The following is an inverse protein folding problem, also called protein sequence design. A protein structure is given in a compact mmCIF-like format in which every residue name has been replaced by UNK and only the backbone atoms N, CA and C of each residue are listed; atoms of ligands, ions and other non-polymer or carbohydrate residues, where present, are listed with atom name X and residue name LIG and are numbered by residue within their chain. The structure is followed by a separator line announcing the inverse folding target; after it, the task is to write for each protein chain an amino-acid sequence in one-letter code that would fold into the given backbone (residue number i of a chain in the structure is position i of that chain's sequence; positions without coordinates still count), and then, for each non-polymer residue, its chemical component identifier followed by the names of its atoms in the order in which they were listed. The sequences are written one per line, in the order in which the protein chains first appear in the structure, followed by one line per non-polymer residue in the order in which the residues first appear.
data_IF_800848618548
#
_entry.id   IF_800848618548
#
_cell.length_a   1.000
_cell.length_b   1.000
_cell.length_c   1.000
_cell.angle_alpha   90.00
_cell.angle_beta   90.00
_cell.angle_gamma   90.00
#
_symmetry.space_group_name_H-M   'P 1'
#
loop_
_entity.id
_entity.type
_entity.pdbx_description
1 polymer ?
#
# COMPACT_ATOMS: atom_id res chain seq x y z
N UNK A 1 49.18 66.93 -6.96
CA UNK A 1 48.21 68.30 -6.29
C UNK A 1 46.64 67.41 -5.98
N UNK A 2 45.75 67.36 -4.73
CA UNK A 2 45.25 66.57 -4.39
C UNK A 2 44.66 67.72 -3.27
N UNK A 3 43.41 68.04 -3.36
CA UNK A 3 42.94 69.39 -2.45
C UNK A 3 41.38 68.40 -1.29
N UNK A 4 41.52 68.80 -0.35
CA UNK A 4 40.44 67.78 0.51
C UNK A 4 39.16 68.96 0.28
N UNK A 5 37.91 68.36 -0.02
CA UNK A 5 36.92 68.99 -0.20
C UNK A 5 35.60 69.47 1.11
N UNK A 6 36.38 68.89 2.46
CA UNK A 6 35.45 69.22 3.47
C UNK A 6 35.69 70.49 3.92
N UNK A 7 34.67 71.34 4.21
CA UNK A 7 35.08 72.68 4.85
C UNK A 7 34.03 72.78 6.57
N UNK A 8 34.45 72.89 7.15
CA UNK A 8 33.18 73.94 8.25
C UNK A 8 34.08 75.20 8.14
N UNK A 9 32.82 75.88 8.67
CA UNK A 9 32.77 77.45 9.07
C UNK A 9 33.38 77.49 10.61
N UNK A 10 34.78 77.41 10.19
CA UNK A 10 35.97 77.78 11.44
C UNK A 10 37.19 76.74 11.26
N UNK A 11 38.21 77.61 10.92
CA UNK A 11 39.38 76.56 10.67
C UNK A 11 40.29 76.35 11.39
N UNK A 12 40.81 75.37 11.11
CA UNK A 12 41.84 74.82 11.58
C UNK A 12 41.83 73.37 10.35
N UNK A 13 43.17 73.64 9.84
CA UNK A 13 43.30 72.42 8.75
C UNK A 13 43.84 71.28 9.28
N UNK A 14 42.74 70.02 9.27
CA UNK A 14 43.36 68.68 9.90
C UNK A 14 44.74 68.16 9.73
N UNK A 15 44.83 68.34 10.85
CA UNK A 15 46.38 67.80 11.08
C UNK A 15 47.00 67.02 9.93
N UNK A 16 46.48 66.02 10.22
CA UNK A 16 46.63 64.70 8.91
C UNK A 16 45.90 65.15 7.63
N UNK A 17 47.12 65.31 6.94
CA UNK A 17 46.62 65.07 5.14
C UNK A 17 46.64 63.96 4.59
N UNK A 18 46.53 62.78 5.27
CA UNK A 18 46.56 61.53 4.78
C UNK A 18 45.03 60.88 5.16
N UNK A 19 44.25 61.40 6.30
CA UNK A 19 42.96 61.23 6.53
C UNK A 19 41.74 61.12 5.58
N UNK A 20 41.55 61.99 5.01
CA UNK A 20 40.45 62.17 3.56
C UNK A 20 40.82 60.62 2.72
N UNK A 21 42.04 60.67 2.08
CA UNK A 21 42.28 59.17 1.07
C UNK A 21 41.76 58.35 1.71
N UNK A 22 42.83 58.38 3.37
CA UNK A 22 42.47 57.01 4.29
C UNK A 22 40.72 56.43 4.48
N UNK A 23 40.29 57.72 4.26
CA UNK A 23 38.29 57.53 5.07
C UNK A 23 37.66 57.14 3.63
N UNK A 24 38.42 57.92 2.70
CA UNK A 24 37.95 57.14 1.34
C UNK A 24 37.98 55.46 0.77
N UNK A 25 39.38 55.23 0.65
CA UNK A 25 39.83 53.99 0.82
C UNK A 25 38.82 53.05 1.74
N UNK A 26 39.25 53.23 2.81
CA UNK A 26 38.50 52.31 4.17
C UNK A 26 37.45 52.42 3.82
N UNK A 27 36.31 53.39 3.48
CA UNK A 27 34.72 53.45 3.20
C UNK A 27 34.51 52.73 2.19
N UNK A 28 35.54 52.62 0.86
CA UNK A 28 35.11 51.89 -0.35
C UNK A 28 35.38 50.34 -0.05
N UNK A 29 36.59 50.01 0.75
CA UNK A 29 36.95 48.71 1.37
C UNK A 29 35.85 48.15 2.35
N UNK A 30 35.29 48.70 3.06
CA UNK A 30 34.38 48.51 4.16
C UNK A 30 32.63 48.69 3.36
N UNK A 31 32.41 49.01 2.59
CA UNK A 31 31.29 48.98 1.53
C UNK A 31 31.21 47.75 1.00
N UNK A 32 32.21 46.88 0.41
CA UNK A 32 33.15 46.10 -0.43
C UNK A 32 32.32 44.97 0.54
N UNK A 33 33.04 45.14 1.37
CA UNK A 33 32.96 43.86 2.99
C UNK A 33 31.39 43.73 3.55
N UNK A 34 31.01 44.85 3.61
CA UNK A 34 29.49 45.04 3.93
C UNK A 34 28.70 43.95 2.99
N UNK A 35 28.68 44.56 1.64
CA UNK A 35 27.79 44.66 0.90
C UNK A 35 28.38 42.82 0.19
N UNK A 36 29.32 42.14 0.31
CA UNK A 36 29.36 40.38 0.30
C UNK A 36 28.87 39.87 1.63
N UNK A 37 29.03 40.26 2.63
CA UNK A 37 28.30 39.94 3.95
C UNK A 37 26.81 40.04 4.08
N UNK A 38 26.12 41.15 3.05
CA UNK A 38 24.86 41.03 3.21
C UNK A 38 24.29 40.27 2.14
N UNK A 39 25.10 39.91 0.91
CA UNK A 39 25.07 39.05 -0.16
C UNK A 39 24.79 37.24 0.61
N UNK A 40 25.92 37.29 1.26
CA UNK A 40 25.76 35.68 2.02
C UNK A 40 24.83 35.66 3.24
N UNK A 41 24.62 36.51 3.60
CA UNK A 41 23.34 36.57 4.38
C UNK A 41 21.97 36.70 4.17
N UNK A 42 21.64 37.18 2.80
CA UNK A 42 20.35 36.94 2.50
C UNK A 42 20.20 36.09 0.55
N UNK A 43 21.29 35.39 0.32
CA UNK A 43 21.69 35.39 -0.89
C UNK A 43 21.38 33.75 -1.15
N UNK A 44 21.17 32.51 -0.12
CA UNK A 44 21.28 31.51 -0.27
C UNK A 44 19.39 31.08 0.02
N UNK A 45 18.90 30.10 -0.38
CA UNK A 45 17.82 29.83 -0.23
C UNK A 45 18.13 28.03 -0.46
N UNK A 46 17.80 27.84 0.66
CA UNK A 46 17.98 26.04 0.96
C UNK A 46 16.86 25.22 0.01
N UNK A 47 17.62 24.31 -0.70
CA UNK A 47 16.85 23.84 -1.53
C UNK A 47 16.94 21.97 -0.79
N UNK A 48 15.73 21.67 -0.49
CA UNK A 48 15.81 20.54 -0.08
C UNK A 48 15.73 19.02 -1.69
N UNK A 49 16.83 18.61 -1.14
CA UNK A 49 17.00 16.85 -2.32
C UNK A 49 16.67 15.83 -2.02
N UNK A 50 16.04 15.15 -2.45
CA UNK A 50 15.60 13.95 -2.01
C UNK A 50 16.90 12.69 -3.25
N UNK A 51 17.47 12.14 -1.96
CA UNK A 51 18.24 11.00 -2.75
C UNK A 51 17.99 9.74 -1.98
N UNK A 52 18.50 8.75 -2.65
CA UNK A 52 18.22 6.91 -2.25
C UNK A 52 19.67 6.64 -1.59
N UNK A 53 20.19 7.63 -1.65
CA UNK A 53 21.71 6.99 -0.73
C UNK A 53 22.24 8.17 -0.42
N UNK A 54 21.81 8.33 1.27
CA UNK A 54 21.93 9.61 2.13
C UNK A 54 23.43 9.47 2.60
N UNK A 55 24.16 8.10 2.64
CA UNK A 55 25.92 8.48 3.01
C UNK A 55 26.35 9.12 1.81
N UNK A 56 26.23 8.52 0.51
CA UNK A 56 27.30 9.75 -0.44
C UNK A 56 26.81 10.83 -0.55
N UNK A 57 25.50 10.96 -0.15
CA UNK A 57 24.94 12.65 -0.46
C UNK A 57 25.63 13.57 0.82
N UNK A 58 25.31 13.16 1.87
CA UNK A 58 26.06 13.55 3.39
C UNK A 58 27.44 13.78 2.60
N UNK A 59 28.07 12.44 2.39
CA UNK A 59 29.55 12.71 2.16
C UNK A 59 30.02 14.08 1.05
N UNK A 60 28.87 14.08 0.30
CA UNK A 60 29.43 14.91 -0.92
C UNK A 60 29.25 16.51 -0.33
N UNK A 61 27.88 16.77 0.15
CA UNK A 61 27.67 17.82 0.72
C UNK A 61 28.44 18.52 1.88
N UNK A 62 28.77 17.56 2.60
CA UNK A 62 29.50 17.76 3.47
C UNK A 62 31.56 18.09 3.21
N UNK A 63 31.31 17.26 1.93
CA UNK A 63 32.38 17.82 1.46
C UNK A 63 33.32 19.18 0.84
N UNK A 64 31.79 20.27 0.80
CA UNK A 64 32.28 21.37 0.11
C UNK A 64 32.88 22.43 1.26
N UNK A 65 33.84 22.97 0.43
CA UNK A 65 34.87 23.95 0.87
C UNK A 65 34.48 24.82 1.63
N UNK A 66 32.86 25.39 2.02
CA UNK A 66 32.37 25.96 2.66
C UNK A 66 31.91 25.90 3.60
N UNK A 67 31.69 24.26 3.99
CA UNK A 67 31.11 23.58 4.84
C UNK A 67 32.51 22.87 5.80
N UNK A 68 33.61 23.20 5.37
CA UNK A 68 35.21 22.77 6.21
C UNK A 68 35.59 23.99 7.22
N UNK A 69 35.99 22.81 7.98
CA UNK A 69 37.12 24.03 8.99
C UNK A 69 37.78 25.31 8.44
N UNK A 70 37.75 26.58 9.08
CA UNK A 70 37.13 27.44 9.87
C UNK A 70 36.10 27.79 9.13
N UNK A 71 35.20 27.38 8.10
CA UNK A 71 34.06 28.14 7.89
C UNK A 71 32.09 27.64 8.45
N UNK A 72 32.61 26.62 9.06
CA UNK A 72 31.50 25.96 9.26
C UNK A 72 30.81 26.57 10.11
N UNK A 73 29.83 27.43 9.57
CA UNK A 73 29.22 28.16 10.82
C UNK A 73 27.92 27.44 10.94
N UNK A 74 27.29 26.42 9.58
CA UNK A 74 26.05 25.83 10.03
C UNK A 74 26.81 24.40 10.09
N UNK A 75 25.54 23.83 10.67
CA UNK A 75 25.81 22.22 11.26
C UNK A 75 25.96 21.33 10.03
N UNK A 76 26.72 20.10 10.41
CA UNK A 76 26.99 19.38 8.80
C UNK A 76 25.39 19.00 8.48
N UNK A 77 25.21 18.67 7.22
CA UNK A 77 24.18 18.22 6.90
C UNK A 77 24.32 16.89 7.28
N UNK A 78 22.28 16.24 7.85
CA UNK A 78 22.01 15.21 7.78
C UNK A 78 21.21 14.86 7.25
N UNK A 79 21.05 14.01 6.39
CA UNK A 79 19.99 13.39 5.64
C UNK A 79 18.74 12.41 7.04
N UNK A 80 17.60 13.45 6.40
CA UNK A 80 16.31 13.03 7.13
C UNK A 80 15.63 12.08 6.39
N UNK A 81 14.99 11.00 6.83
CA UNK A 81 13.90 9.97 5.54
C UNK A 81 13.04 11.14 6.00
N UNK A 82 12.37 11.09 5.45
CA UNK A 82 10.74 11.69 4.84
C UNK A 82 10.18 10.60 5.01
N UNK A 83 8.74 10.60 5.34
CA UNK A 83 7.63 9.83 5.47
C UNK A 83 7.29 9.70 3.58
N UNK A 84 7.49 8.26 3.38
CA UNK A 84 6.83 7.72 1.92
C UNK A 84 5.14 8.26 1.90
N UNK A 85 4.57 9.16 1.14
CA UNK A 85 3.37 9.75 0.66
C UNK A 85 2.43 8.36 -0.01
N UNK A 86 2.02 7.47 1.05
CA UNK A 86 1.16 6.74 0.51
C UNK A 86 -0.37 7.31 0.30
N UNK A 87 -0.53 7.31 -1.75
CA UNK A 87 -1.71 7.49 -1.79
C UNK A 87 -3.01 6.02 -1.84
N UNK A 88 -4.22 7.24 -2.48
CA UNK A 88 -5.34 5.93 -2.38
C UNK A 88 -4.91 5.51 -3.81
N UNK A 89 -5.56 4.42 -4.57
CA UNK A 89 -4.55 3.79 -5.90
C UNK A 89 -3.18 3.06 -5.47
N UNK A 90 -2.64 3.81 -4.65
CA UNK A 90 -0.64 2.83 -4.66
C UNK A 90 -1.23 1.92 -4.43
N UNK A 91 -0.23 0.70 -4.80
CA UNK A 91 0.03 -0.46 -4.76
C UNK A 91 1.56 -0.83 -3.94
N UNK A 92 1.62 -1.46 -2.91
CA UNK A 92 2.51 -1.66 -2.10
C UNK A 92 2.86 -3.26 -1.59
N UNK A 93 3.69 -3.37 -0.88
CA UNK A 93 4.11 -4.55 -0.80
C UNK A 93 4.37 -4.29 1.03
N UNK A 94 4.58 -5.78 1.99
CA UNK A 94 4.63 -5.48 3.21
C UNK A 94 6.34 -6.38 3.29
N UNK A 95 6.89 -5.86 4.39
CA UNK A 95 8.08 -6.82 4.77
C UNK A 95 7.62 -8.42 4.36
N UNK A 96 7.11 -8.32 4.57
CA UNK A 96 6.63 -10.31 4.63
C UNK A 96 6.71 -10.59 3.60
N UNK A 97 6.27 -9.65 2.46
CA UNK A 97 6.59 -10.50 0.59
C UNK A 97 5.39 -11.15 0.58
N UNK A 98 4.23 -11.03 1.19
CA UNK A 98 3.07 -11.92 0.94
C UNK A 98 2.50 -11.80 -0.50
N UNK A 99 1.41 -10.54 -0.33
CA UNK A 99 0.82 -10.14 -1.40
C UNK A 99 0.78 -8.74 -1.73
N UNK A 100 0.59 -8.38 -2.97
CA UNK A 100 -0.03 -7.33 -3.59
C UNK A 100 -1.06 -6.62 -3.67
N UNK A 101 -1.07 -5.16 -2.34
CA UNK A 101 -1.57 -4.68 -1.80
C UNK A 101 -2.23 -3.21 -2.65
N UNK A 102 -3.18 -2.53 -2.68
CA UNK A 102 -3.46 -1.27 -3.32
C UNK A 102 -4.77 -0.86 -2.28
N UNK A 103 -4.38 -0.11 -2.16
CA UNK A 103 -4.87 1.72 -0.91
C UNK A 103 -6.13 1.60 -1.90
N UNK A 104 -7.38 1.33 -1.11
CA UNK A 104 -8.69 1.46 -1.85
C UNK A 104 -9.00 3.03 -0.85
N UNK A 105 -9.20 3.11 0.34
CA UNK A 105 -9.30 4.17 1.55
C UNK A 105 -8.55 4.60 2.05
N UNK A 106 -8.48 5.87 2.80
CA UNK A 106 -7.76 6.27 4.12
C UNK A 106 -8.83 6.93 5.15
N UNK A 107 -8.76 6.48 5.79
CA UNK A 107 -9.74 7.07 6.70
C UNK A 107 -9.46 7.80 8.27
N UNK A 108 -9.84 9.06 8.61
CA UNK A 108 -9.08 9.64 10.01
C UNK A 108 -10.04 8.96 11.07
N UNK A 109 -9.72 8.58 12.42
CA UNK A 109 -10.46 8.85 13.95
C UNK A 109 -11.85 9.60 13.27
N UNK A 110 -11.92 10.99 12.64
CA UNK A 110 -13.09 11.50 12.68
C UNK A 110 -13.84 10.87 11.62
N UNK A 111 -13.48 9.94 10.90
CA UNK A 111 -14.22 9.12 9.71
C UNK A 111 -14.06 10.09 8.78
N UNK A 112 -13.72 10.93 8.55
CA UNK A 112 -13.16 11.65 7.42
C UNK A 112 -12.08 11.01 5.83
N UNK A 113 -12.40 10.73 5.06
CA UNK A 113 -11.52 10.64 3.99
C UNK A 113 -10.81 11.02 3.60
N UNK A 114 -9.38 10.71 3.78
CA UNK A 114 -7.97 11.33 3.11
C UNK A 114 -7.75 10.68 1.60
N UNK A 115 -6.84 11.64 1.24
CA UNK A 115 -6.86 11.16 -0.33
C UNK A 115 -5.05 10.56 -0.13
N UNK A 116 -4.19 11.10 0.97
CA UNK A 116 -2.76 10.23 1.05
C UNK A 116 -2.57 10.55 2.59
N UNK A 117 -1.43 9.58 3.10
CA UNK A 117 -1.32 9.34 4.61
C UNK A 117 0.72 9.20 4.53
N UNK A 118 1.02 10.17 5.51
CA UNK A 118 2.33 9.82 5.40
C UNK A 118 2.84 8.58 6.45
N UNK A 119 3.50 7.98 5.61
CA UNK A 119 4.30 6.62 6.37
C UNK A 119 5.47 6.25 6.26
N UNK A 120 5.29 6.41 7.68
CA UNK A 120 7.27 6.16 8.30
C UNK A 120 7.47 4.51 8.42
N UNK A 121 7.49 3.74 7.86
CA UNK A 121 7.61 2.16 8.24
C UNK A 121 7.17 1.95 9.48
N UNK A 122 6.06 2.18 9.71
CA UNK A 122 5.32 1.79 10.96
C UNK A 122 4.13 0.54 10.55
N UNK A 123 4.18 -0.18 11.27
CA UNK A 123 3.23 -1.08 11.38
C UNK A 123 1.85 -1.55 11.28
N UNK A 124 1.59 -2.04 10.51
CA UNK A 124 0.05 -2.31 10.24
C UNK A 124 -0.30 -3.45 11.46
N UNK A 125 -1.68 -2.64 11.71
CA UNK A 125 -1.94 -3.26 13.18
C UNK A 125 -3.19 -3.44 13.15
N UNK A 126 -3.85 -4.21 14.31
CA UNK A 126 -5.32 -4.77 13.27
C UNK A 126 -6.34 -5.11 11.91
N UNK A 127 -5.09 -5.56 11.25
CA UNK A 127 -5.94 -6.05 9.98
C UNK A 127 -7.09 -6.65 10.17
N UNK A 128 -8.05 -6.50 9.63
CA UNK A 128 -8.63 -7.61 9.93
C UNK A 128 -9.47 -7.74 8.58
N UNK A 129 -9.96 -9.12 7.81
CA UNK A 129 -10.92 -8.75 6.35
C UNK A 129 -11.86 -8.87 6.57
N UNK A 130 -12.23 -8.02 5.70
CA UNK A 130 -14.03 -7.00 5.42
C UNK A 130 -14.81 -8.03 5.02
N UNK A 131 -14.49 -8.39 3.47
CA UNK A 131 -15.04 -8.66 2.57
C UNK A 131 -13.95 -9.93 1.66
N UNK A 132 -14.50 -10.75 1.31
CA UNK A 132 -13.58 -11.62 0.47
C UNK A 132 -14.70 -12.12 -0.68
N UNK A 133 -14.37 -11.88 -1.68
CA UNK A 133 -15.24 -12.08 -3.01
C UNK A 133 -14.89 -12.90 -3.74
N UNK A 134 -15.28 -14.27 -4.33
CA UNK A 134 -14.77 -14.84 -5.04
C UNK A 134 -15.14 -15.05 -6.38
N UNK A 135 -15.17 -14.86 -7.51
CA UNK A 135 -16.03 -14.93 -8.65
C UNK A 135 -15.30 -16.06 -9.66
N UNK A 136 -16.65 -16.59 -9.61
CA UNK A 136 -15.84 -17.64 -10.54
C UNK A 136 -16.68 -17.75 -11.82
N UNK A 137 -16.11 -18.26 -12.93
CA UNK A 137 -16.57 -18.26 -13.89
C UNK A 137 -15.92 -19.28 -14.95
N UNK A 138 -16.86 -19.83 -15.60
CA UNK A 138 -16.70 -21.38 -16.58
C UNK A 138 -15.71 -20.27 -18.47
N UNK A 139 -14.94 -21.06 -18.67
CA UNK A 139 -14.14 -20.82 -19.52
C UNK A 139 -14.84 -21.33 -20.98
N UNK A 140 -16.13 -22.65 -20.57
CA UNK A 140 -16.51 -23.68 -21.72
C UNK A 140 -18.04 -23.25 -21.11
N UNK A 141 -18.87 -22.77 -21.68
CA UNK A 141 -20.29 -22.73 -21.72
C UNK A 141 -21.11 -23.67 -22.31
N UNK A 142 -20.71 -24.54 -22.90
CA UNK A 142 -21.11 -25.99 -23.54
C UNK A 142 -22.26 -26.83 -22.88
N UNK A 143 -23.24 -26.75 -23.40
CA UNK A 143 -24.32 -27.54 -22.95
C UNK A 143 -23.84 -29.05 -22.25
N UNK A 144 -24.28 -29.38 -21.23
CA UNK A 144 -24.20 -31.30 -21.32
C UNK A 144 -24.22 -31.95 -21.90
N UNK A 145 -23.82 -32.74 -22.74
CA UNK A 145 -23.33 -34.28 -21.79
C UNK A 145 -21.83 -34.14 -21.08
N UNK A 146 -21.04 -33.15 -21.76
CA UNK A 146 -19.67 -33.33 -21.79
C UNK A 146 -19.44 -32.61 -20.13
N UNK A 147 -18.62 -33.85 -19.14
CA UNK A 147 -18.71 -33.43 -17.96
C UNK A 147 -18.33 -32.03 -17.58
N UNK A 148 -18.64 -31.28 -16.95
CA UNK A 148 -18.07 -29.74 -16.43
C UNK A 148 -16.78 -30.61 -15.03
N UNK A 149 -15.31 -30.33 -16.05
CA UNK A 149 -14.62 -30.49 -15.11
C UNK A 149 -14.48 -29.40 -14.05
N UNK A 150 -13.48 -29.16 -13.32
CA UNK A 150 -12.97 -28.57 -12.20
C UNK A 150 -12.52 -27.54 -13.08
N UNK A 151 -11.28 -27.83 -14.20
CA UNK A 151 -10.74 -26.90 -14.99
C UNK A 151 -11.53 -26.01 -15.92
N UNK A 152 -12.92 -26.16 -16.09
CA UNK A 152 -13.42 -25.53 -16.64
C UNK A 152 -13.10 -24.13 -16.11
N UNK A 153 -13.57 -24.01 -14.91
CA UNK A 153 -14.06 -22.32 -13.90
C UNK A 153 -12.29 -21.60 -14.23
N UNK A 154 -11.34 -21.61 -15.00
CA UNK A 154 -10.39 -20.91 -15.24
C UNK A 154 -10.30 -19.92 -15.15
N UNK A 155 -11.45 -18.97 -15.51
CA UNK A 155 -11.69 -17.69 -16.06
C UNK A 155 -12.15 -17.09 -14.62
N UNK A 156 -11.76 -17.04 -13.75
CA UNK A 156 -11.96 -17.34 -12.04
C UNK A 156 -11.12 -15.93 -11.59
N UNK A 157 -11.99 -14.86 -10.75
CA UNK A 157 -10.84 -14.08 -9.56
C UNK A 157 -11.45 -14.58 -8.30
N UNK A 158 -10.58 -13.36 -7.92
CA UNK A 158 -10.84 -13.40 -6.05
C UNK A 158 -10.12 -12.09 -5.76
N UNK A 159 -10.83 -11.47 -5.32
CA UNK A 159 -10.75 -9.99 -3.94
C UNK A 159 -10.78 -10.03 -2.88
N UNK A 160 -10.14 -9.66 -2.22
CA UNK A 160 -10.09 -9.56 -0.60
C UNK A 160 -9.69 -8.35 -0.32
N UNK A 161 -10.52 -7.71 0.76
CA UNK A 161 -10.74 -6.56 1.28
C UNK A 161 -10.19 -6.59 2.75
N UNK A 162 -9.45 -5.76 3.05
CA UNK A 162 -8.63 -5.60 4.82
C UNK A 162 -8.69 -4.38 4.76
N UNK A 163 -9.38 -4.30 6.38
CA UNK A 163 -8.96 -2.84 7.48
C UNK A 163 -7.89 -3.10 8.30
N UNK A 164 -6.92 -2.12 7.92
CA UNK A 164 -5.84 -2.16 8.99
C UNK A 164 -5.72 -0.88 9.62
N UNK A 165 -5.34 -0.83 10.74
CA UNK A 165 -4.65 0.58 11.78
C UNK A 165 -3.57 0.69 11.22
N UNK A 166 -3.16 2.03 11.12
CA UNK A 166 -1.90 2.52 10.90
C UNK A 166 -1.47 3.52 12.14
N UNK A 167 -0.44 3.94 12.84
CA UNK A 167 -0.19 4.55 13.68
C UNK A 167 0.59 5.87 13.21
N UNK A 168 0.19 7.19 12.72
CA UNK A 168 0.91 8.30 12.12
C UNK A 168 1.06 9.56 12.78
N UNK A 169 1.88 10.03 13.02
CA UNK A 169 1.49 11.44 14.09
C UNK A 169 0.48 12.14 13.93
N UNK A 170 -0.27 11.70 13.15
CA UNK A 170 -1.64 12.64 13.35
C UNK A 170 -2.83 12.05 14.62
N UNK A 171 -2.16 10.15 14.49
CA UNK A 171 -3.14 9.92 15.21
C UNK A 171 -2.90 8.63 14.53
N UNK A 172 -4.30 7.75 14.93
CA UNK A 172 -4.45 6.17 14.54
C UNK A 172 -4.97 6.53 13.24
N UNK A 173 -5.09 6.32 12.10
CA UNK A 173 -5.32 6.26 11.14
C UNK A 173 -5.90 4.86 10.33
N UNK A 174 -7.24 4.68 9.91
CA UNK A 174 -7.64 3.50 9.55
C UNK A 174 -7.24 3.45 7.65
N UNK A 175 -6.69 2.15 7.33
CA UNK A 175 -6.35 1.74 6.05
C UNK A 175 -7.41 0.76 5.27
N UNK A 176 -8.14 0.79 4.17
CA UNK A 176 -9.02 -0.20 3.69
C UNK A 176 -7.49 -0.75 2.04
N UNK A 177 -7.53 -1.82 2.54
CA UNK A 177 -6.66 -2.05 1.11
C UNK A 177 -7.03 -3.39 0.97
N UNK A 178 -7.15 -3.64 -0.21
CA UNK A 178 -7.28 -4.95 -1.46
C UNK A 178 -6.66 -5.36 -2.15
N UNK A 179 -6.30 -6.71 -2.09
CA UNK A 179 -5.53 -7.46 -2.57
C UNK A 179 -6.38 -8.45 -3.96
N UNK A 180 -5.91 -8.91 -5.46
CA UNK A 180 -7.23 -9.29 -6.30
C UNK A 180 -6.03 -10.04 -6.92
N UNK A 181 -6.83 -11.40 -7.07
CA UNK A 181 -6.16 -12.01 -7.79
C UNK A 181 -6.72 -12.18 -9.43
N UNK A 182 -6.65 -12.68 -10.60
CA UNK A 182 -7.04 -12.66 -11.91
C UNK A 182 -6.14 -13.64 -12.17
N UNK A 183 -6.56 -15.07 -12.40
CA UNK A 183 -5.80 -16.18 -12.92
C UNK A 183 -6.43 -17.51 -13.73
N UNK A 184 -5.98 -17.17 -15.09
CA UNK A 184 -6.06 -18.83 -15.76
C UNK A 184 -5.39 -20.08 -14.76
N UNK A 185 -6.54 -21.24 -14.03
CA UNK A 185 -5.58 -21.83 -13.38
C UNK A 185 -4.36 -22.92 -13.56
N UNK A 186 -3.18 -22.36 -14.20
CA UNK A 186 -1.90 -22.47 -14.16
C UNK A 186 -1.44 -21.92 -12.73
N UNK A 187 -0.04 -23.10 -12.54
CA UNK A 187 0.26 -23.18 -11.23
C UNK A 187 1.54 -22.33 -10.74
N UNK A 188 1.19 -21.30 -11.12
CA UNK A 188 1.76 -19.93 -11.15
C UNK A 188 1.41 -19.17 -9.71
N UNK A 189 2.43 -19.20 -8.69
CA UNK A 189 1.93 -18.57 -6.86
C UNK A 189 2.40 -17.46 -7.34
N UNK A 190 2.24 -16.67 -8.60
CA UNK A 190 2.44 -15.31 -8.93
C UNK A 190 1.70 -13.87 -8.23
N UNK A 191 0.65 -14.17 -7.65
CA UNK A 191 -0.29 -13.89 -6.63
C UNK A 191 1.11 -13.66 -5.44
N UNK A 192 1.92 -14.33 -4.99
CA UNK A 192 2.53 -14.09 -3.65
C UNK A 192 3.89 -13.48 -4.65
N UNK A 193 4.60 -13.00 -3.84
CA UNK A 193 5.90 -11.96 -3.94
C UNK A 193 6.75 -12.82 -3.62
N UNK A 194 6.99 -13.28 -2.47
CA UNK A 194 8.34 -14.40 -2.35
C UNK A 194 7.82 -15.87 -1.55
N UNK A 195 8.11 -16.82 -2.90
CA UNK A 195 7.61 -17.99 -2.68
C UNK A 195 9.00 -19.11 -2.30
N UNK A 196 9.70 -19.13 -0.93
CA UNK A 196 10.97 -19.19 -0.44
C UNK A 196 10.32 -20.33 0.76
N UNK A 197 10.13 -20.93 0.54
CA UNK A 197 10.11 -22.03 1.94
C UNK A 197 11.33 -22.16 3.19
N UNK A 198 12.78 -21.55 3.06
CA UNK A 198 13.42 -21.66 3.98
C UNK A 198 13.37 -19.80 4.55
N UNK A 199 13.10 -18.81 3.73
CA UNK A 199 13.10 -17.32 4.14
C UNK A 199 11.98 -17.08 4.86
N UNK A 200 10.63 -17.42 3.91
CA UNK A 200 9.28 -17.27 4.34
C UNK A 200 8.20 -18.06 4.53
N UNK A 201 8.47 -19.19 5.14
CA UNK A 201 7.95 -20.56 5.59
C UNK A 201 6.42 -20.41 5.58
N UNK A 202 5.54 -19.13 6.56
CA UNK A 202 4.67 -19.44 6.77
C UNK A 202 3.13 -18.24 5.59
N UNK A 203 4.52 -17.78 4.51
CA UNK A 203 3.65 -17.35 3.06
C UNK A 203 4.32 -18.47 2.36
N UNK A 204 5.01 -19.58 2.41
CA UNK A 204 5.16 -20.29 1.49
C UNK A 204 4.07 -21.71 1.87
N UNK A 205 3.76 -21.70 3.20
CA UNK A 205 2.99 -23.16 3.62
C UNK A 205 1.25 -22.54 3.54
N UNK A 206 1.29 -20.93 4.20
CA UNK A 206 -0.42 -20.76 3.29
C UNK A 206 -0.49 -20.62 2.19
N UNK A 207 0.09 -20.02 0.98
CA UNK A 207 0.31 -20.43 -0.61
C UNK A 207 -0.65 -21.44 -0.81
N UNK A 208 0.08 -22.83 -0.22
CA UNK A 208 -0.08 -24.43 -0.71
C UNK A 208 -1.27 -24.20 -0.22
N UNK A 209 -1.56 -24.31 1.23
CA UNK A 209 -2.66 -24.43 1.64
C UNK A 209 -4.12 -23.08 0.73
N UNK A 210 -4.04 -22.59 0.35
CA UNK A 210 -4.66 -21.41 -0.18
C UNK A 210 -5.12 -21.76 -1.60
N UNK A 211 -4.08 -22.79 -2.21
CA UNK A 211 -3.82 -23.08 -3.64
C UNK A 211 -4.54 -24.36 -3.62
N UNK A 212 -4.67 -25.37 -2.32
CA UNK A 212 -5.59 -26.51 -2.18
C UNK A 212 -6.99 -26.29 -1.66
N UNK A 213 -7.30 -25.16 -1.10
CA UNK A 213 -8.27 -24.84 -0.89
C UNK A 213 -9.32 -24.29 -1.95
N UNK A 214 -8.77 -23.80 -2.98
CA UNK A 214 -9.10 -23.09 -4.23
C UNK A 214 -9.44 -24.19 -4.99
N UNK A 215 -8.45 -25.34 -5.20
CA UNK A 215 -8.84 -26.46 -6.12
C UNK A 215 -10.30 -27.06 -5.77
N UNK A 216 -10.26 -27.52 -3.96
CA UNK A 216 -11.82 -27.81 -3.44
C UNK A 216 -12.83 -27.23 -3.54
N UNK A 217 -12.53 -25.77 -3.67
CA UNK A 217 -13.86 -24.72 -4.09
C UNK A 217 -13.85 -24.80 -5.50
N UNK A 218 -13.67 -25.63 -6.62
CA UNK A 218 -13.71 -25.58 -8.19
C UNK A 218 -14.08 -27.12 -8.29
N UNK A 219 -13.18 -27.97 -7.44
CA UNK A 219 -13.85 -29.26 -7.51
C UNK A 219 -14.98 -28.94 -6.75
N UNK A 220 -15.77 -29.00 -5.85
CA UNK A 220 -17.20 -28.67 -5.60
C UNK A 220 -18.15 -27.86 -6.43
N UNK A 221 -17.62 -26.97 -7.37
CA UNK A 221 -18.36 -26.04 -8.79
C UNK A 221 -18.74 -26.92 -9.86
N UNK A 222 -17.49 -27.81 -9.99
CA UNK A 222 -17.93 -28.63 -11.11
C UNK A 222 -18.81 -29.65 -11.11
N UNK A 223 -19.42 -30.20 -9.60
CA UNK A 223 -20.24 -30.79 -9.22
C UNK A 223 -21.72 -29.51 -9.49
N UNK A 224 -21.77 -28.34 -9.69
CA UNK A 224 -22.90 -27.23 -9.75
C UNK A 224 -23.22 -27.40 -11.16
N UNK A 225 -24.24 -28.85 -12.12
CA UNK A 225 -24.68 -28.43 -13.68
C UNK A 225 -24.98 -28.18 -13.42
N UNK A 226 -26.40 -28.26 -12.99
CA UNK A 226 -27.61 -27.70 -13.56
C UNK A 226 -28.81 -26.69 -12.67
N UNK A 227 -29.18 -25.52 -13.58
CA UNK A 227 -30.13 -24.98 -12.70
C UNK A 227 -31.79 -25.75 -12.78
N UNK A 228 -32.92 -25.13 -11.70
CA UNK A 228 -33.73 -25.88 -11.54
C UNK A 228 -34.81 -26.39 -12.11
N UNK A 229 -34.38 -26.20 -13.90
CA UNK A 229 -35.33 -26.47 -14.71
C UNK A 229 -34.41 -26.99 -15.94
N UNK A 230 -33.11 -27.93 -15.23
CA UNK A 230 -32.71 -28.86 -16.37
C UNK A 230 -32.31 -28.42 -17.58
N UNK A 231 -32.72 -27.54 -18.22
CA UNK A 231 -32.27 -26.65 -19.54
C UNK A 231 -31.23 -25.68 -19.19
N UNK A 232 -31.07 -25.13 -18.30
CA UNK A 232 -30.16 -24.25 -17.99
C UNK A 232 -28.85 -24.45 -17.20
N UNK A 233 -27.79 -24.44 -17.40
CA UNK A 233 -26.43 -24.75 -16.60
C UNK A 233 -25.69 -23.41 -16.19
N UNK A 234 -24.88 -23.65 -14.83
CA UNK A 234 -24.10 -23.11 -14.21
C UNK A 234 -23.05 -22.46 -14.58
N UNK A 235 -22.65 -21.64 -14.97
CA UNK A 235 -21.51 -21.13 -15.93
C UNK A 235 -20.86 -20.11 -14.94
N UNK A 236 -21.39 -19.44 -14.28
CA UNK A 236 -21.26 -18.22 -13.32
C UNK A 236 -21.54 -18.15 -12.01
N UNK A 237 -20.32 -17.81 -10.81
CA UNK A 237 -21.15 -18.33 -9.50
C UNK A 237 -20.21 -16.99 -8.77
N UNK A 238 -21.22 -16.71 -7.69
CA UNK A 238 -19.98 -15.48 -6.74
C UNK A 238 -20.60 -16.00 -5.58
N UNK A 239 -19.46 -15.69 -4.77
CA UNK A 239 -19.16 -16.34 -3.56
C UNK A 239 -19.18 -15.03 -2.73
N UNK A 240 -19.56 -14.60 -1.47
CA UNK A 240 -19.17 -13.01 -0.96
C UNK A 240 -19.39 -13.56 0.84
N UNK A 241 -18.44 -13.11 0.97
CA UNK A 241 -18.01 -13.35 2.38
C UNK A 241 -17.71 -12.37 2.90
N UNK A 242 -18.80 -12.10 4.09
CA UNK A 242 -18.82 -10.74 4.92
C UNK A 242 -18.30 -11.39 6.38
N UNK A 243 -17.60 -10.08 6.74
CA UNK A 243 -17.20 -10.78 8.57
C UNK A 243 -18.41 -10.47 8.98
N UNK A 244 -18.46 -11.22 9.84
CA UNK A 244 -19.66 -11.05 11.39
C UNK A 244 -19.04 -10.38 12.46
N UNK A 245 -18.99 -9.28 12.56
CA UNK A 245 -18.43 -8.19 13.49
C UNK A 245 -18.50 -8.54 15.11
N UNK A 246 -19.29 -9.46 15.23
CA UNK A 246 -19.57 -10.27 16.55
C UNK A 246 -19.51 -11.19 16.85
N UNK A 247 -18.30 -11.51 16.05
CA UNK A 247 -18.06 -13.18 16.18
C UNK A 247 -16.37 -12.87 15.80
N UNK A 248 -15.86 -13.34 16.86
CA UNK A 248 -14.01 -13.58 16.87
C UNK A 248 -13.37 -14.90 16.79
N UNK A 249 -14.14 -15.94 17.02
CA UNK A 249 -13.66 -17.45 16.63
C UNK A 249 -13.79 -17.52 14.87
N UNK A 250 -12.59 -17.99 13.93
CA UNK A 250 -12.67 -18.03 13.11
C UNK A 250 -13.10 -19.56 12.36
N UNK A 251 -13.39 -20.47 13.96
CA UNK A 251 -13.99 -21.85 13.76
C UNK A 251 -15.28 -21.66 13.92
N UNK A 252 -15.91 -20.65 14.21
CA UNK A 252 -17.77 -20.35 14.40
C UNK A 252 -17.99 -21.06 12.58
N UNK A 253 -18.86 -21.27 12.62
CA UNK A 253 -19.48 -21.36 11.00
C UNK A 253 -20.43 -19.92 11.06
N UNK A 254 -20.26 -19.03 11.94
CA UNK A 254 -21.26 -17.75 11.45
C UNK A 254 -19.79 -16.52 11.56
N UNK A 255 -18.87 -17.45 11.54
CA UNK A 255 -17.85 -16.20 11.33
C UNK A 255 -17.84 -15.08 10.03
N UNK A 256 -18.27 -15.71 8.85
CA UNK A 256 -18.39 -15.19 8.21
C UNK A 256 -19.86 -15.26 7.78
N UNK A 257 -20.72 -14.28 7.27
CA UNK A 257 -21.84 -14.04 6.24
C UNK A 257 -21.80 -14.86 4.88
N UNK A 258 -21.98 -15.63 4.56
CA UNK A 258 -21.83 -15.79 3.40
C UNK A 258 -23.33 -15.52 2.70
N UNK A 259 -22.93 -14.76 1.33
CA UNK A 259 -24.30 -14.41 0.50
C UNK A 259 -23.64 -14.95 -0.84
N UNK A 260 -24.41 -16.03 -1.36
CA UNK A 260 -23.86 -16.53 -3.07
C UNK A 260 -24.96 -16.22 -4.21
N UNK A 261 -24.58 -16.62 -5.47
CA UNK A 261 -25.51 -16.05 -6.89
C UNK A 261 -24.47 -16.98 -7.60
N UNK A 262 -25.68 -17.34 -8.49
CA UNK A 262 -25.18 -18.52 -9.38
C UNK A 262 -26.21 -18.00 -10.68
N UNK A 263 -25.51 -18.38 -11.86
CA UNK A 263 -25.82 -18.15 -13.31
C UNK A 263 -25.57 -18.63 -13.89
N UNK A 264 -26.57 -18.55 -15.23
CA UNK A 264 -26.29 -18.71 -16.80
C UNK A 264 -25.03 -17.61 -17.05
N UNK A 265 -24.86 -17.98 -18.67
CA UNK A 265 -24.21 -17.09 -19.28
C UNK A 265 -24.96 -15.96 -19.49
N UNK A 266 -26.25 -16.07 -19.59
CA UNK A 266 -27.98 -14.48 -19.65
C UNK A 266 -27.33 -13.82 -18.36
N UNK A 267 -26.74 -14.46 -17.51
CA UNK A 267 -26.79 -13.86 -15.55
C UNK A 267 -28.15 -14.33 -15.38
N UNK A 268 -28.93 -15.26 -15.92
CA UNK A 268 -29.68 -15.44 -15.09
C UNK A 268 -29.98 -16.17 -13.98
N UNK A 269 -29.92 -16.78 -13.07
CA UNK A 269 -29.87 -17.35 -12.21
C UNK A 269 -30.40 -17.17 -10.86
N UNK A 270 -30.38 -18.54 -10.10
CA UNK A 270 -30.84 -17.85 -8.62
C UNK A 270 -29.89 -17.65 -7.21
N UNK A 271 -30.13 -16.54 -6.92
CA UNK A 271 -29.32 -16.00 -6.10
C UNK A 271 -30.12 -16.99 -4.81
N UNK A 272 -29.20 -16.69 -3.37
CA UNK A 272 -29.25 -17.49 -1.62
C UNK A 272 -30.60 -17.30 -1.62
N UNK A 273 -31.13 -15.84 -1.33
CA UNK A 273 -32.57 -16.06 -1.29
C UNK A 273 -33.72 -16.49 -1.93
N UNK A 274 -33.63 -16.86 -2.85
CA UNK A 274 -34.93 -17.28 -3.81
C UNK A 274 -34.39 -18.76 -3.48
N UNK A 275 -33.90 -19.52 -2.92
CA UNK A 275 -33.61 -20.85 -2.99
C UNK A 275 -33.26 -21.41 -1.34
N UNK A 276 -33.44 -20.63 -0.43
CA UNK A 276 -33.36 -20.41 0.87
C UNK A 276 -35.07 -20.76 1.15
N UNK A 277 -36.25 -20.31 0.01
CA UNK A 277 -37.64 -20.60 0.56
C UNK A 277 -38.16 -21.97 -0.40
N UNK A 278 -36.88 -22.60 -0.74
CA UNK A 278 -37.81 -23.89 -0.85
C UNK A 278 -36.92 -24.90 -0.13
N UNK A 279 -37.93 -25.59 0.75
CA UNK A 279 -37.70 -26.48 1.73
C UNK A 279 -36.33 -28.11 1.72
N UNK A 280 -35.54 -27.95 0.13
CA UNK A 280 -34.95 -28.84 0.36
C UNK A 280 -33.38 -27.78 0.14
N UNK A 281 -33.13 -26.59 0.02
CA UNK A 281 -32.01 -26.26 -0.07
C UNK A 281 -31.09 -25.58 1.02
N UNK A 282 -30.46 -26.38 2.02
CA UNK A 282 -29.53 -25.91 3.30
C UNK A 282 -28.18 -25.36 2.52
N UNK A 283 -27.38 -24.59 3.22
CA UNK A 283 -26.30 -23.92 3.37
C UNK A 283 -25.59 -25.29 3.17
N UNK A 284 -24.43 -25.77 3.07
CA UNK A 284 -23.21 -26.42 3.43
C UNK A 284 -22.86 -26.68 4.73
N UNK A 285 -22.79 -25.60 5.15
CA UNK A 285 -22.14 -25.30 6.79
C UNK A 285 -23.61 -25.39 7.78
N UNK A 286 -24.38 -25.39 7.49
CA UNK A 286 -25.54 -26.12 8.69
C UNK A 286 -25.38 -27.01 9.07
N UNK A 287 -25.11 -28.29 8.45
CA UNK A 287 -25.26 -29.35 9.18
C UNK A 287 -23.56 -30.39 9.05
N UNK A 288 -22.46 -29.36 8.76
CA UNK A 288 -21.26 -30.17 9.15
C UNK A 288 -20.79 -29.21 10.51
N UNK A 289 -20.70 -29.74 11.33
CA UNK A 289 -20.17 -29.37 12.48
C UNK A 289 -18.54 -29.19 12.03
N UNK A 290 -18.60 -28.09 12.61
CA UNK A 290 -17.08 -27.59 12.39
C UNK A 290 -16.06 -29.11 12.68
N UNK A 291 -15.64 -29.03 11.60
CA UNK A 291 -14.20 -29.88 11.52
C UNK A 291 -13.64 -30.65 9.88
N UNK A 292 -12.72 -30.58 9.70
CA UNK A 292 -12.33 -30.83 8.38
C UNK A 292 -12.69 -29.91 7.18
N UNK A 293 -11.90 -28.93 6.98
CA UNK A 293 -11.38 -28.66 5.77
C UNK A 293 -9.94 -28.79 5.92
N UNK A 294 -9.40 -29.75 6.23
CA UNK A 294 -7.88 -30.85 6.20
C UNK A 294 -8.25 -31.78 5.76
N UNK A 295 -7.70 -31.41 4.40
CA UNK A 295 -7.01 -32.80 3.75
C UNK A 295 -7.32 -34.11 3.67
N UNK A 296 -7.81 -34.59 2.04
CA UNK A 296 -7.93 -35.75 1.55
C UNK A 296 -6.12 -36.33 1.91
N UNK A 297 -6.26 -37.27 3.26
CA UNK A 297 -5.31 -38.69 2.96
C UNK A 297 -5.27 -39.68 2.67
N UNK A 298 -5.58 -40.94 1.95
CA UNK A 298 -5.78 -41.91 1.62
C UNK A 298 -5.76 -43.10 2.03
N UNK A 299 -6.09 -44.42 2.73
CA UNK A 299 -6.60 -45.36 1.55
C UNK A 299 -7.31 -46.38 2.08
N UNK A 300 -7.44 -47.84 1.63
CA UNK A 300 -8.43 -48.37 1.00
C UNK A 300 -8.72 -49.60 2.10
N UNK A 301 -10.58 -49.76 1.74
CA UNK A 301 -10.42 -51.41 2.31
C UNK A 301 -11.57 -51.75 1.46
#
# INVERSE_FOLDING_TARGET
MHNSRFSYPISKPYPFRWFTPVALVGGLVLAVLLSLLNLSANGFYLKTVYTSDPNSTEAHANAQWFRQRPFNWQSDVQAECQPHLLSVGDSFFTTNLGFRYTIKAITDPARTSLSTIGYKNNTLQNCIPKEIELRLRKSDTAAPPAPSRWLSWIDSSILATFNCTIGTDDGLMTMTVTTEYSGSGDQIYSYVIEDDYKTHASVWWGTRLLNAYWNGVLATASRMTQLRDGKKYVVRAHLYYTLNSFEQDIQDDNFFNLYWWTGNDDSSGPNKNDLEDDEGYHDYNSNVKSNSILFLNDSPS
#
